data_IF_099127877311
#
_entry.id   IF_099127877311
#
_cell.length_a   1.000
_cell.length_b   1.000
_cell.length_c   1.000
_cell.angle_alpha   90.00
_cell.angle_beta   90.00
_cell.angle_gamma   90.00
#
_symmetry.space_group_name_H-M   'P 1'
#
loop_
_entity.id
_entity.type
_entity.pdbx_description
1 polymer ?
#
# COMPACT_ATOMS: atom_id res chain seq x y z
N UNK A 1 36.96 -11.48 10.81
CA UNK A 1 36.36 -12.22 11.38
C UNK A 1 35.13 -12.18 10.86
N UNK A 2 34.63 -13.46 10.63
CA UNK A 2 33.10 -13.60 10.12
C UNK A 2 31.62 -13.99 11.29
N UNK A 3 31.52 -13.18 11.91
CA UNK A 3 30.69 -13.63 13.10
C UNK A 3 29.30 -14.67 12.26
N UNK A 4 29.38 -15.73 12.99
CA UNK A 4 28.67 -17.37 12.54
C UNK A 4 27.17 -16.17 12.24
N UNK A 5 26.60 -16.43 11.44
CA UNK A 5 24.80 -15.53 10.71
C UNK A 5 23.85 -15.72 12.26
N UNK A 6 24.00 -17.44 12.94
CA UNK A 6 23.24 -17.68 13.87
C UNK A 6 23.45 -16.72 14.70
N UNK A 7 24.89 -16.36 15.33
CA UNK A 7 24.71 -15.38 16.90
C UNK A 7 23.55 -14.26 16.58
N UNK A 8 24.13 -13.92 15.49
CA UNK A 8 23.41 -12.46 15.09
C UNK A 8 22.08 -12.06 14.79
N UNK A 9 21.60 -13.43 14.58
CA UNK A 9 19.75 -13.89 14.39
C UNK A 9 19.15 -13.68 15.77
N UNK A 10 20.03 -14.64 16.69
CA UNK A 10 19.84 -14.78 17.96
C UNK A 10 19.63 -13.08 18.54
N UNK A 11 20.96 -12.75 19.02
CA UNK A 11 20.61 -11.46 19.32
C UNK A 11 20.22 -10.61 18.61
N UNK A 12 19.01 -10.39 17.56
CA UNK A 12 18.56 -9.52 16.84
C UNK A 12 17.07 -9.56 17.81
N UNK A 13 16.42 -11.33 17.29
CA UNK A 13 15.39 -11.39 18.27
C UNK A 13 15.14 -11.14 19.98
N UNK A 14 16.55 -11.66 20.50
CA UNK A 14 16.23 -11.52 22.21
C UNK A 14 16.02 -9.57 22.35
N UNK A 15 17.18 -9.36 21.54
CA UNK A 15 17.03 -7.83 21.68
C UNK A 15 15.71 -6.99 21.19
N UNK A 16 14.90 -7.57 20.63
CA UNK A 16 13.70 -7.08 20.25
C UNK A 16 12.47 -7.28 21.34
N UNK A 17 12.54 -8.80 21.95
CA UNK A 17 11.47 -8.80 22.96
C UNK A 17 11.81 -8.51 23.81
N UNK A 18 12.95 -8.60 24.40
CA UNK A 18 13.61 -7.54 26.27
C UNK A 18 13.36 -6.36 25.58
N UNK A 19 13.63 -5.42 24.97
CA UNK A 19 12.87 -4.38 25.07
C UNK A 19 11.84 -3.58 24.85
N UNK A 20 10.92 -4.97 23.94
CA UNK A 20 9.40 -4.31 23.83
C UNK A 20 8.77 -4.86 25.41
N UNK A 21 9.26 -5.72 26.18
CA UNK A 21 9.01 -6.20 27.14
C UNK A 21 9.02 -5.10 28.30
N UNK A 22 10.43 -4.58 28.27
CA UNK A 22 10.97 -3.73 29.19
C UNK A 22 9.68 -1.99 28.86
N UNK A 23 9.53 -1.65 27.35
CA UNK A 23 8.90 -1.15 27.58
C UNK A 23 7.44 -0.86 28.09
N UNK A 24 6.68 -1.84 27.72
CA UNK A 24 5.87 -2.35 28.29
C UNK A 24 5.40 -2.30 30.08
N UNK A 25 6.52 -3.46 30.47
CA UNK A 25 6.32 -3.20 32.03
C UNK A 25 7.11 -1.74 32.41
N UNK A 26 7.56 -0.67 31.96
CA UNK A 26 8.35 0.40 32.45
C UNK A 26 6.98 1.12 32.29
N UNK A 27 5.52 1.18 31.52
CA UNK A 27 4.47 1.86 31.38
C UNK A 27 4.91 2.94 30.19
N UNK A 28 5.92 3.08 29.28
CA UNK A 28 6.15 3.94 28.45
C UNK A 28 4.93 3.63 27.04
N UNK A 29 4.62 2.02 26.86
CA UNK A 29 3.82 1.67 25.39
C UNK A 29 2.28 1.00 26.61
N UNK A 30 1.06 0.90 26.16
CA UNK A 30 0.44 -0.70 26.42
C UNK A 30 0.68 -1.49 25.70
N UNK A 31 0.41 -2.73 26.64
CA UNK A 31 0.27 -3.93 25.94
C UNK A 31 -0.63 -3.73 24.19
N UNK A 32 -1.92 -3.47 24.13
CA UNK A 32 -2.82 -2.89 23.12
C UNK A 32 -2.20 -2.66 21.83
N UNK A 33 -1.60 -1.12 22.28
CA UNK A 33 -0.97 -0.67 21.04
C UNK A 33 0.31 -1.47 20.61
N UNK A 34 0.91 -2.15 21.72
CA UNK A 34 2.38 -2.64 21.15
C UNK A 34 1.88 -3.61 20.02
N UNK A 35 0.85 -4.29 20.21
CA UNK A 35 0.70 -5.64 19.41
C UNK A 35 -0.14 -4.70 17.90
N UNK A 36 -0.90 -3.65 18.06
CA UNK A 36 -1.30 -2.46 16.73
C UNK A 36 -0.37 -2.15 15.64
N UNK A 37 0.79 -1.85 16.39
CA UNK A 37 1.86 -1.04 15.72
C UNK A 37 2.75 -2.39 15.32
N UNK A 38 3.16 -3.59 16.05
CA UNK A 38 3.51 -4.53 15.51
C UNK A 38 3.29 -5.32 14.28
N UNK A 39 1.68 -5.92 14.40
CA UNK A 39 0.91 -6.18 13.25
C UNK A 39 1.25 -5.19 12.01
N UNK A 40 1.49 -3.87 11.72
CA UNK A 40 1.06 -2.68 10.54
C UNK A 40 2.85 -2.84 10.50
N UNK A 41 4.02 -3.00 11.27
CA UNK A 41 4.98 -3.50 11.22
C UNK A 41 5.39 -4.23 10.01
N UNK A 42 4.80 -5.65 10.30
CA UNK A 42 5.25 -6.77 9.70
C UNK A 42 3.59 -6.38 7.79
N UNK A 43 3.20 -6.07 8.33
CA UNK A 43 2.66 -5.96 7.10
C UNK A 43 3.33 -4.79 5.98
N UNK A 44 4.15 -3.90 6.78
CA UNK A 44 5.06 -3.24 5.74
C UNK A 44 5.43 -4.07 4.68
N UNK A 45 5.92 -5.77 5.51
CA UNK A 45 6.81 -6.03 4.05
C UNK A 45 6.18 -6.76 3.02
N UNK A 46 4.18 -6.41 3.01
CA UNK A 46 3.73 -7.03 1.88
C UNK A 46 4.38 -6.06 0.36
N UNK A 47 4.64 -4.56 0.78
CA UNK A 47 4.80 -3.73 -0.03
C UNK A 47 6.67 -4.35 -0.82
N UNK A 48 6.50 -4.90 -1.44
CA UNK A 48 7.50 -4.93 -2.72
C UNK A 48 8.72 -3.91 -3.39
N UNK A 49 8.41 -2.84 -3.11
CA UNK A 49 8.84 -1.93 -3.75
C UNK A 49 9.43 -0.82 -2.16
N UNK A 50 11.05 -1.06 -1.88
CA UNK A 50 11.53 -0.19 -0.90
C UNK A 50 11.56 1.08 -0.51
N UNK A 51 11.38 1.78 -1.87
CA UNK A 51 11.09 2.79 -1.57
C UNK A 51 9.90 3.76 -0.86
N UNK A 52 8.64 3.02 -1.49
CA UNK A 52 7.55 3.03 -0.78
C UNK A 52 7.21 3.14 0.79
N UNK A 53 8.26 1.83 0.97
CA UNK A 53 7.83 1.36 2.48
C UNK A 53 8.62 2.40 3.19
N UNK A 54 9.87 2.98 2.45
CA UNK A 54 10.71 3.91 3.55
C UNK A 54 9.90 4.88 3.91
N UNK A 55 9.34 5.36 2.32
CA UNK A 55 7.96 6.51 2.83
C UNK A 55 6.91 6.44 3.47
N UNK A 56 5.97 5.57 3.72
CA UNK A 56 5.46 5.39 4.94
C UNK A 56 5.89 5.17 5.91
N UNK A 57 7.00 4.73 6.46
CA UNK A 57 7.77 4.84 7.51
C UNK A 57 7.84 6.17 8.30
N UNK A 58 8.38 7.48 6.91
CA UNK A 58 8.68 8.21 7.22
C UNK A 58 7.48 8.94 7.56
N UNK A 59 6.20 9.27 7.03
CA UNK A 59 4.97 9.57 7.08
C UNK A 59 4.14 9.56 8.49
N UNK A 60 4.61 7.90 8.87
CA UNK A 60 4.17 7.96 10.01
C UNK A 60 4.58 8.71 11.38
N UNK A 61 5.71 9.45 11.29
CA UNK A 61 6.26 10.49 12.42
C UNK A 61 5.03 11.73 12.59
N UNK A 62 5.27 12.22 11.32
CA UNK A 62 4.19 13.57 11.39
C UNK A 62 2.69 13.29 11.81
N UNK A 63 2.54 12.14 11.06
CA UNK A 63 1.05 11.96 11.45
C UNK A 63 0.80 11.31 13.23
N UNK A 64 1.59 10.49 13.70
CA UNK A 64 1.80 10.53 15.29
C UNK A 64 1.75 11.03 16.21
N UNK A 65 3.08 12.47 15.44
CA UNK A 65 3.18 13.91 16.51
C UNK A 65 1.62 14.57 16.34
N UNK A 66 1.24 14.64 14.97
CA UNK A 66 0.06 15.71 15.05
C UNK A 66 -1.29 14.72 15.76
N UNK A 67 -1.19 13.20 15.86
CA UNK A 67 -2.00 12.64 16.92
C UNK A 67 -1.92 12.70 18.17
N UNK A 68 -0.44 12.53 18.48
CA UNK A 68 -0.50 12.56 19.98
C UNK A 68 -1.03 14.03 20.51
N UNK A 69 -0.71 15.19 19.64
CA UNK A 69 -0.65 16.50 20.46
C UNK A 69 -2.65 17.22 20.04
N UNK A 70 -3.24 16.56 18.81
CA UNK A 70 -4.60 17.14 18.79
C UNK A 70 -5.39 16.09 19.07
N UNK A 71 -5.33 14.83 19.58
CA UNK A 71 -5.96 13.23 19.59
C UNK A 71 -6.49 12.97 18.24
N UNK A 72 -8.13 12.39 18.09
CA UNK A 72 -8.11 11.53 16.86
C UNK A 72 -8.25 13.11 15.76
N UNK A 73 -8.60 14.27 16.03
CA UNK A 73 -8.67 14.87 15.56
C UNK A 73 -7.52 15.32 14.45
N UNK A 74 -6.56 15.12 15.33
CA UNK A 74 -4.89 15.79 14.12
C UNK A 74 -4.56 14.39 13.39
N UNK A 75 -5.33 13.24 13.73
CA UNK A 75 -5.28 12.28 13.13
C UNK A 75 -6.22 12.38 11.89
N UNK A 76 -7.24 12.95 11.88
CA UNK A 76 -8.23 13.03 10.82
C UNK A 76 -7.50 14.15 9.98
N UNK A 77 -7.10 15.38 10.44
CA UNK A 77 -6.86 16.30 9.73
C UNK A 77 -4.94 15.58 9.03
N UNK A 78 -4.56 15.14 9.33
CA UNK A 78 -3.33 14.22 8.82
C UNK A 78 -3.37 13.61 7.36
N UNK A 79 -4.10 12.85 7.90
CA UNK A 79 -4.48 12.01 6.96
C UNK A 79 -5.63 12.66 6.00
N UNK A 80 -6.48 14.06 5.69
CA UNK A 80 -6.65 14.45 5.00
C UNK A 80 -5.77 15.65 4.33
N UNK A 81 -4.56 15.89 5.01
CA UNK A 81 -3.72 16.97 4.19
C UNK A 81 -2.83 15.54 3.15
N UNK A 82 -2.36 14.71 3.61
CA UNK A 82 -2.13 13.62 2.69
C UNK A 82 -2.92 13.24 1.61
N UNK A 83 -4.37 13.01 1.84
CA UNK A 83 -5.13 12.66 0.73
C UNK A 83 -5.40 14.13 -0.27
N UNK A 84 -5.09 15.06 0.17
CA UNK A 84 -5.28 15.85 -0.55
C UNK A 84 -3.78 16.85 -1.40
N UNK A 85 -2.78 16.16 -0.80
CA UNK A 85 -1.22 16.23 -2.08
C UNK A 85 -1.21 15.36 -2.95
N UNK A 86 -1.84 14.14 -2.76
CA UNK A 86 -2.38 12.89 -3.13
C UNK A 86 -2.92 13.36 -4.70
N UNK A 87 -4.07 14.05 -4.37
CA UNK A 87 -5.24 14.68 -5.38
C UNK A 87 -3.61 15.34 -6.70
N UNK A 88 -3.64 16.07 -6.22
CA UNK A 88 -2.37 17.57 -6.62
C UNK A 88 -1.16 16.47 -7.43
N UNK A 89 -1.23 15.64 -6.87
CA UNK A 89 0.08 14.49 -7.91
C UNK A 89 0.03 14.22 -9.11
N UNK A 90 0.49 14.48 -10.05
CA UNK A 90 0.12 13.90 -11.43
C UNK A 90 1.87 12.94 -11.71
N UNK A 91 1.70 11.72 -12.05
CA UNK A 91 2.77 11.05 -12.98
C UNK A 91 2.38 10.61 -14.01
N UNK A 92 3.51 11.37 -14.68
CA UNK A 92 3.64 11.35 -16.09
C UNK A 92 1.93 11.94 -16.73
N UNK A 93 2.23 13.22 -16.46
CA UNK A 93 0.67 13.63 -17.02
C UNK A 93 -0.70 12.91 -16.59
N UNK A 94 -0.45 12.17 -15.98
CA UNK A 94 -2.04 11.55 -15.18
C UNK A 94 -2.14 11.53 -13.75
N UNK A 95 -3.47 11.72 -13.60
CA UNK A 95 -3.70 12.10 -12.32
C UNK A 95 -3.07 10.67 -11.07
N UNK A 96 -2.44 11.03 -9.75
CA UNK A 96 -1.73 9.71 -9.12
C UNK A 96 -3.26 8.82 -8.42
N UNK A 97 -4.25 9.18 -8.73
CA UNK A 97 -5.51 8.91 -7.92
C UNK A 97 -6.53 8.26 -9.49
N UNK A 98 -6.10 8.59 -10.41
CA UNK A 98 -6.94 7.68 -11.64
C UNK A 98 -7.13 6.70 -11.57
N UNK A 99 -8.34 5.64 -11.42
CA UNK A 99 -9.46 6.55 -11.98
C UNK A 99 -10.70 6.83 -10.80
N UNK A 100 -10.10 7.13 -9.59
CA UNK A 100 -10.93 7.70 -8.77
C UNK A 100 -11.06 8.97 -8.16
N UNK A 101 -9.65 9.72 -8.66
CA UNK A 101 -9.70 11.10 -8.82
C UNK A 101 -8.67 11.31 -10.23
N UNK A 102 -9.38 11.52 -11.03
CA UNK A 102 -11.10 11.99 -11.75
C UNK A 102 -11.68 10.77 -12.25
N UNK A 103 -12.83 10.61 -11.67
CA UNK A 103 -14.05 9.75 -11.55
C UNK A 103 -14.32 9.08 -13.08
N UNK A 104 -13.83 8.17 -13.02
CA UNK A 104 -14.07 7.12 -14.70
C UNK A 104 -15.17 6.01 -14.65
N UNK A 105 -15.74 5.92 -14.24
CA UNK A 105 -16.14 4.12 -14.07
C UNK A 105 -16.17 3.32 -14.81
N UNK A 106 -15.37 3.53 -16.15
CA UNK A 106 -15.29 2.78 -17.11
C UNK A 106 -13.94 2.19 -16.83
N UNK A 107 -13.02 2.91 -16.16
CA UNK A 107 -11.88 2.03 -15.81
C UNK A 107 -11.81 1.60 -14.96
N UNK A 108 -12.68 2.08 -13.41
CA UNK A 108 -12.83 1.38 -12.10
C UNK A 108 -12.90 -0.36 -12.33
N UNK A 109 -13.28 -1.02 -13.89
CA UNK A 109 -12.95 -2.47 -13.91
C UNK A 109 -11.93 -2.83 -14.51
N UNK A 110 -10.47 -1.84 -14.52
CA UNK A 110 -9.33 -2.37 -14.57
C UNK A 110 -8.31 -2.32 -13.11
N UNK A 111 -8.78 -0.87 -12.44
CA UNK A 111 -8.54 -0.69 -11.53
C UNK A 111 -9.12 -1.12 -10.09
N UNK A 112 -10.14 -1.94 -9.53
CA UNK A 112 -10.78 -2.28 -8.77
C UNK A 112 -10.59 -3.50 -8.44
N UNK A 113 -11.34 -3.74 -9.70
CA UNK A 113 -11.77 -5.26 -9.81
C UNK A 113 -11.16 -6.11 -11.14
N UNK A 114 -9.77 -6.84 -10.98
CA UNK A 114 -8.52 -6.64 -11.92
C UNK A 114 -9.37 -8.01 -13.04
N UNK A 115 -10.54 -7.45 -14.00
CA UNK A 115 -10.97 -8.11 -15.04
C UNK A 115 -9.96 -9.32 -15.69
N UNK A 116 -10.84 -9.78 -16.23
CA UNK A 116 -9.80 -11.07 -17.32
C UNK A 116 -9.34 -10.36 -18.40
N UNK A 117 -8.07 -10.45 -19.04
CA UNK A 117 -8.03 -9.77 -20.26
C UNK A 117 -8.97 -9.66 -21.37
N UNK A 118 -9.24 -10.91 -21.54
CA UNK A 118 -10.52 -10.44 -22.64
C UNK A 118 -11.90 -9.88 -22.02
N UNK A 119 -12.18 -9.44 -21.44
CA UNK A 119 -13.07 -8.81 -20.99
C UNK A 119 -12.63 -7.18 -21.32
N UNK A 120 -11.67 -6.67 -21.52
CA UNK A 120 -10.66 -5.47 -21.14
C UNK A 120 -10.46 -5.01 -22.66
N UNK A 121 -11.49 -4.66 -23.58
CA UNK A 121 -11.70 -4.61 -24.86
C UNK A 121 -11.38 -2.68 -24.60
N UNK A 122 -11.81 -2.08 -24.03
CA UNK A 122 -11.32 -0.57 -23.75
C UNK A 122 -10.32 -0.19 -23.23
N UNK A 123 -9.65 1.01 -24.40
CA UNK A 123 -8.42 1.13 -23.17
C UNK A 123 -8.99 2.53 -22.01
N UNK A 124 -8.01 2.50 -21.37
CA UNK A 124 -8.75 3.95 -20.59
C UNK A 124 -8.57 5.11 -20.81
N UNK A 125 -9.48 5.93 -20.67
CA UNK A 125 -10.15 7.34 -21.07
C UNK A 125 -8.62 7.95 -21.22
N UNK A 126 -8.17 8.38 -20.02
CA UNK A 126 -6.88 9.02 -19.80
C UNK A 126 -5.93 8.83 -20.57
N UNK A 127 -5.97 7.43 -21.27
CA UNK A 127 -4.91 7.37 -22.09
C UNK A 127 -5.68 6.83 -24.26
N UNK A 128 -6.64 6.53 -23.74
CA UNK A 128 -7.31 6.34 -25.09
C UNK A 128 -8.08 7.71 -26.06
N UNK A 129 -7.74 8.45 -26.12
CA UNK A 129 -7.82 9.69 -26.87
C UNK A 129 -7.80 9.80 -28.46
N UNK A 130 -7.12 9.04 -28.75
CA UNK A 130 -7.14 8.74 -30.07
C UNK A 130 -7.49 7.17 -30.49
N UNK A 131 -6.96 6.11 -30.03
CA UNK A 131 -7.62 4.91 -29.98
C UNK A 131 -8.24 4.16 -29.34
N UNK A 132 -9.83 4.29 -29.08
CA UNK A 132 -10.33 3.67 -28.33
C UNK A 132 -10.45 2.03 -27.81
N UNK A 133 -9.86 1.22 -28.96
CA UNK A 133 -9.69 0.04 -29.04
C UNK A 133 -8.13 -0.36 -28.81
N UNK A 134 -8.39 -1.56 -27.29
CA UNK A 134 -7.65 -2.33 -26.92
C UNK A 134 -6.77 -3.23 -27.96
N UNK A 135 -7.78 -3.71 -28.36
CA UNK A 135 -7.32 -5.24 -29.31
C UNK A 135 -8.90 -5.69 -30.38
N UNK A 136 -8.68 -5.89 -31.27
CA UNK A 136 -9.84 -6.52 -31.93
C UNK A 136 -10.99 -7.87 -31.08
N UNK A 137 -11.89 -8.41 -31.45
CA UNK A 137 -12.53 -9.06 -31.08
C UNK A 137 -12.20 -9.85 -30.91
N UNK A 138 -11.48 -10.72 -30.21
CA UNK A 138 -10.95 -11.66 -29.78
C UNK A 138 -12.29 -12.77 -29.18
N UNK A 139 -12.68 -13.74 -29.49
CA UNK A 139 -13.41 -14.87 -29.31
C UNK A 139 -12.62 -15.19 -27.80
N UNK A 140 -13.57 -15.65 -26.77
CA UNK A 140 -13.09 -16.26 -25.76
C UNK A 140 -12.10 -17.67 -25.79
N UNK A 141 -11.40 -18.22 -25.18
CA UNK A 141 -10.53 -19.01 -25.58
C UNK A 141 -11.51 -19.95 -24.98
N UNK A 142 -12.47 -21.31 -25.70
CA UNK A 142 -12.95 -21.83 -25.38
C UNK A 142 -12.36 -22.88 -24.58
N UNK A 143 -12.85 -23.33 -23.51
CA UNK A 143 -12.45 -24.05 -22.30
C UNK A 143 -12.98 -25.28 -22.85
N UNK A 144 -12.09 -26.14 -23.20
CA UNK A 144 -12.43 -27.77 -23.21
C UNK A 144 -12.99 -27.83 -24.66
N UNK A 145 -12.06 -28.61 -25.14
CA UNK A 145 -11.69 -29.92 -25.80
C UNK A 145 -11.13 -30.87 -24.99
N UNK A 146 -11.72 -31.33 -24.53
CA UNK A 146 -11.00 -32.99 -23.66
C UNK A 146 -11.00 -33.69 -24.99
N UNK A 147 -9.66 -33.89 -25.52
CA UNK A 147 -9.25 -35.00 -26.42
C UNK A 147 -8.56 -36.05 -25.27
N UNK A 148 -9.30 -37.24 -25.44
CA UNK A 148 -9.13 -38.59 -24.73
C UNK A 148 -7.58 -38.87 -26.01
#
# INVERSE_FOLDING_TARGET
LRIPKTIGQTISIIGALIIGQAAVQAGLVSTPMVIVVSITGVASFIIPHYELGLTFRLLRFPIMLLATTFGLFGMIIAVFLIYLHLVTLRSFGTPYLAPIAPFIGKDMKDSLFRAPWWKLRTRPYLYGVGNRTRMAKTERPISGEEED
#
